data_IF_821351170282
#
_entry.id   IF_821351170282
#
_cell.length_a   1.000
_cell.length_b   1.000
_cell.length_c   1.000
_cell.angle_alpha   90.00
_cell.angle_beta   90.00
_cell.angle_gamma   90.00
#
_symmetry.space_group_name_H-M   'P 1'
#
loop_
_entity.id
_entity.type
_entity.pdbx_description
1 polymer ?
#
# COMPACT_ATOMS: atom_id res chain seq x y z
N UNK A 1 13.04 0.01 -10.96
CA UNK A 1 11.81 0.06 -10.19
C UNK A 1 12.33 -0.31 -9.35
N UNK A 2 11.57 0.02 -8.00
CA UNK A 2 11.61 0.11 -6.78
C UNK A 2 11.02 -0.83 -6.03
N UNK A 3 11.49 -1.02 -4.37
CA UNK A 3 10.69 -2.04 -3.84
C UNK A 3 10.31 -1.30 -2.94
N UNK A 4 8.68 -1.86 -2.66
CA UNK A 4 7.58 -0.74 -1.77
C UNK A 4 7.15 -1.80 -0.54
N UNK A 5 6.88 -1.16 0.54
CA UNK A 5 6.67 -2.17 1.80
C UNK A 5 5.59 -1.83 1.53
N UNK A 6 4.23 -2.69 1.18
CA UNK A 6 2.77 -2.71 1.29
C UNK A 6 2.57 -2.96 2.68
N UNK A 7 1.62 -2.68 3.29
CA UNK A 7 0.67 -3.14 4.43
C UNK A 7 -0.75 -3.00 3.87
N UNK A 8 -1.53 -3.73 4.36
CA UNK A 8 -2.95 -3.52 5.06
C UNK A 8 -3.06 -3.11 5.82
N UNK A 9 -4.06 -2.73 6.43
CA UNK A 9 -4.33 -1.48 7.60
C UNK A 9 -5.74 -1.97 7.85
N UNK A 10 -6.56 -2.07 8.84
CA UNK A 10 -7.45 -2.06 9.60
C UNK A 10 -6.79 -1.13 10.50
N UNK A 11 -8.07 0.46 9.95
CA UNK A 11 -7.96 1.70 11.02
C UNK A 11 -6.11 1.80 11.40
N UNK A 12 -5.92 1.58 12.46
CA UNK A 12 -4.26 2.06 12.82
C UNK A 12 -3.43 1.19 12.29
N UNK A 13 -4.01 -0.53 12.61
CA UNK A 13 -3.20 -1.23 12.78
C UNK A 13 -2.84 -2.18 11.38
N UNK A 14 -1.95 -2.56 11.22
CA UNK A 14 -1.16 -3.18 10.02
C UNK A 14 -1.57 -4.56 10.15
N UNK A 15 -2.53 -5.07 9.55
CA UNK A 15 -2.69 -6.99 9.34
C UNK A 15 -2.26 -7.74 8.70
N UNK A 16 -1.57 -7.03 7.20
CA UNK A 16 -0.62 -7.79 6.33
C UNK A 16 0.58 -6.76 6.04
N UNK A 17 1.29 -7.29 5.74
CA UNK A 17 2.65 -6.84 5.72
C UNK A 17 3.45 -7.34 4.42
N UNK A 18 3.86 -6.69 3.01
CA UNK A 18 4.47 -7.58 2.11
C UNK A 18 5.20 -6.48 1.51
N UNK A 19 6.39 -7.39 0.88
CA UNK A 19 7.80 -6.35 0.00
C UNK A 19 7.29 -6.45 -1.37
N UNK A 20 7.26 -5.98 -2.30
CA UNK A 20 6.92 -5.51 -3.59
C UNK A 20 7.48 -4.82 -4.48
N UNK A 21 8.38 -5.50 -5.48
CA UNK A 21 9.03 -4.29 -6.12
C UNK A 21 8.07 -4.48 -7.84
N UNK A 22 8.20 -2.62 -7.69
CA UNK A 22 7.24 -2.31 -8.88
C UNK A 22 7.98 -0.79 -9.42
N UNK A 23 7.20 -0.50 -10.67
CA UNK A 23 7.15 0.73 -11.17
C UNK A 23 6.75 1.90 -10.17
N UNK A 24 5.79 1.68 -9.89
CA UNK A 24 5.41 2.91 -9.01
C UNK A 24 4.06 2.53 -7.52
N UNK A 25 3.97 3.42 -6.49
CA UNK A 25 3.48 3.06 -5.59
C UNK A 25 1.98 2.45 -5.83
N UNK A 26 1.56 2.95 -6.21
CA UNK A 26 -0.27 2.45 -6.91
C UNK A 26 -0.03 0.96 -7.38
N UNK A 27 1.18 0.53 -8.21
CA UNK A 27 1.29 -0.34 -9.04
C UNK A 27 1.52 -1.35 -7.92
N UNK A 28 2.22 -1.53 -6.81
CA UNK A 28 2.72 -1.98 -5.49
C UNK A 28 2.06 -2.60 -4.56
N UNK A 29 1.11 -1.41 -4.60
CA UNK A 29 -0.40 -1.96 -3.83
C UNK A 29 -1.45 -2.68 -4.54
N UNK A 30 -1.67 -2.75 -5.54
CA UNK A 30 -2.37 -3.35 -6.68
C UNK A 30 -1.98 -4.60 -6.86
N UNK A 31 -0.46 -4.70 -7.07
CA UNK A 31 0.34 -6.42 -6.95
C UNK A 31 0.64 -6.96 -5.79
N UNK A 32 0.37 -6.25 -4.58
CA UNK A 32 0.31 -6.73 -3.31
C UNK A 32 -1.00 -7.28 -3.06
N UNK A 33 -1.53 -6.61 -3.12
CA UNK A 33 -3.20 -7.08 -2.44
C UNK A 33 -4.24 -7.82 -3.85
N UNK A 34 -3.62 -7.88 -4.99
CA UNK A 34 -4.24 -8.31 -6.28
C UNK A 34 -5.67 -7.82 -6.26
N UNK A 35 -5.43 -6.73 -5.67
CA UNK A 35 -7.13 -5.54 -6.06
C UNK A 35 -6.78 -4.61 -6.77
N UNK A 36 -7.75 -3.95 -7.06
CA UNK A 36 -7.81 -2.80 -7.36
C UNK A 36 -7.64 -1.20 -6.36
N UNK A 37 -6.52 -0.42 -5.88
CA UNK A 37 -6.73 0.84 -5.20
C UNK A 37 -7.45 1.46 -5.49
N UNK A 38 -7.59 2.74 -4.94
CA UNK A 38 -7.81 3.90 -5.22
C UNK A 38 -7.12 5.22 -4.04
N UNK A 39 -6.95 6.58 -4.08
CA UNK A 39 -6.92 7.17 -3.18
C UNK A 39 -7.50 6.75 -1.75
N UNK A 40 -7.34 7.01 -0.66
CA UNK A 40 -7.60 6.84 0.27
C UNK A 40 -9.31 8.31 0.86
N UNK A 41 -10.02 8.17 1.25
CA UNK A 41 -11.00 8.98 1.60
C UNK A 41 -10.87 8.59 3.40
N UNK A 42 -12.08 7.75 3.83
CA UNK A 42 -12.42 7.70 5.30
C UNK A 42 -12.30 6.03 5.25
N UNK A 43 -11.83 5.15 4.69
CA UNK A 43 -12.55 3.73 4.49
C UNK A 43 -11.73 2.95 5.87
N UNK A 44 -12.21 1.80 6.26
CA UNK A 44 -11.88 1.36 7.36
C UNK A 44 -10.92 0.17 6.74
N UNK A 45 -10.37 -0.22 5.98
CA UNK A 45 -9.54 -1.33 5.30
C UNK A 45 -8.90 0.04 4.64
N UNK A 46 -7.76 -0.01 4.47
CA UNK A 46 -6.80 0.69 3.84
C UNK A 46 -5.51 0.48 3.65
N UNK A 47 -4.43 0.67 2.91
CA UNK A 47 -3.31 -0.05 2.58
C UNK A 47 -2.39 1.22 2.69
N UNK A 48 -1.27 0.83 3.24
CA UNK A 48 0.18 1.99 3.26
C UNK A 48 0.92 1.41 2.72
N UNK A 49 1.87 2.36 1.46
CA UNK A 49 2.61 1.84 0.67
C UNK A 49 3.87 2.85 1.17
N UNK A 50 4.92 2.25 1.54
CA UNK A 50 6.20 2.66 2.18
C UNK A 50 7.37 2.16 1.14
N UNK A 51 8.35 3.37 0.89
CA UNK A 51 9.10 3.14 -0.33
C UNK A 51 10.16 2.44 0.84
N UNK A 52 11.18 1.26 0.50
CA UNK A 52 12.29 1.04 1.30
C UNK A 52 13.27 2.13 1.91
N UNK A 53 13.30 3.48 1.29
CA UNK A 53 14.19 4.39 1.89
C UNK A 53 13.77 4.93 3.21
N UNK A 54 12.65 4.67 3.14
CA UNK A 54 11.58 5.23 4.25
C UNK A 54 10.83 6.67 4.36
N UNK A 55 11.20 7.14 2.89
CA UNK A 55 11.20 8.53 2.72
C UNK A 55 9.68 9.05 2.39
N UNK A 56 9.38 7.97 1.54
CA UNK A 56 8.03 8.11 0.89
C UNK A 56 6.37 7.47 1.70
N UNK A 57 5.48 7.75 2.07
CA UNK A 57 4.51 7.16 2.43
C UNK A 57 3.19 7.38 1.61
N UNK A 58 2.90 6.38 0.70
CA UNK A 58 1.28 6.43 0.47
C UNK A 58 0.72 5.94 0.88
N UNK A 59 -0.82 6.21 0.84
CA UNK A 59 -2.21 5.70 1.21
C UNK A 59 -3.23 5.16 0.44
N UNK A 60 -3.75 4.55 0.55
CA UNK A 60 -4.85 4.17 -0.88
C UNK A 60 -5.63 3.30 0.01
N UNK A 61 -6.91 3.17 -0.52
CA UNK A 61 -7.93 2.08 -0.04
C UNK A 61 -8.06 1.13 -0.95
N UNK A 62 -8.94 0.11 -0.50
CA UNK A 62 -9.60 -0.48 -1.66
C UNK A 62 -10.87 -0.04 -2.41
N UNK A 63 -10.81 -0.59 -3.60
CA UNK A 63 -12.15 0.16 -4.91
C UNK A 63 -13.41 -0.40 -4.47
#
# INVERSE_FOLDING_TARGET
MKTYQVEEMAGETPVSRNTVTAKSPWEAATLSTKKEVQARREERLWVRVTEESGRAVYKYAFK
#
